data_IF_735775192474
#
_entry.id   IF_735775192474
#
_cell.length_a   1.000
_cell.length_b   1.000
_cell.length_c   1.000
_cell.angle_alpha   90.00
_cell.angle_beta   90.00
_cell.angle_gamma   90.00
#
_symmetry.space_group_name_H-M   'P 1'
#
loop_
_entity.id
_entity.type
_entity.pdbx_description
1 polymer ?
#
# COMPACT_ATOMS: atom_id res chain seq x y z
N UNK A 1 14.09 11.18 -103.82
CA UNK A 1 13.46 10.00 -105.35
C UNK A 1 11.82 9.68 -103.96
N UNK A 2 10.37 9.76 -104.60
CA UNK A 2 9.35 10.09 -103.93
C UNK A 2 9.30 8.12 -103.67
N UNK A 3 9.51 7.49 -105.06
CA UNK A 3 9.20 6.00 -104.36
C UNK A 3 10.41 5.25 -103.88
N UNK A 4 11.57 5.42 -103.33
CA UNK A 4 12.49 5.33 -102.32
C UNK A 4 11.77 5.53 -100.87
N UNK A 5 10.95 6.46 -100.94
CA UNK A 5 10.72 7.32 -99.40
C UNK A 5 9.30 6.44 -98.94
N UNK A 6 8.53 6.18 -100.13
CA UNK A 6 7.48 5.77 -100.22
C UNK A 6 7.95 4.13 -99.52
N UNK A 7 8.84 3.36 -100.28
CA UNK A 7 9.49 2.00 -99.75
C UNK A 7 9.69 2.00 -98.66
N UNK A 8 10.32 2.98 -98.42
CA UNK A 8 10.95 2.74 -96.99
C UNK A 8 9.61 3.08 -95.40
N UNK A 9 8.60 3.83 -96.00
CA UNK A 9 7.40 3.73 -95.01
C UNK A 9 6.79 2.68 -94.83
N UNK A 10 6.53 1.55 -96.20
CA UNK A 10 5.96 0.30 -96.80
C UNK A 10 7.14 -0.52 -95.28
N UNK A 11 8.21 -0.61 -95.61
CA UNK A 11 9.72 -1.05 -94.66
C UNK A 11 9.33 -1.40 -93.44
N UNK A 12 9.02 0.02 -92.55
CA UNK A 12 9.13 0.50 -91.49
C UNK A 12 7.79 -0.45 -91.20
N UNK A 13 6.69 -0.12 -91.90
CA UNK A 13 5.27 -0.51 -91.60
C UNK A 13 5.07 -2.74 -91.39
N UNK A 14 6.22 -2.98 -91.87
CA UNK A 14 6.78 -4.44 -92.39
C UNK A 14 5.77 -5.16 -93.56
N UNK A 15 5.79 -4.20 -94.53
CA UNK A 15 5.02 -4.41 -95.61
C UNK A 15 6.32 -4.65 -96.76
N UNK A 16 5.27 -5.48 -97.68
CA UNK A 16 5.72 -5.66 -99.06
C UNK A 16 5.32 -4.45 -100.27
N UNK A 17 5.99 -3.88 -101.08
CA UNK A 17 5.33 -3.10 -102.23
C UNK A 17 4.84 -4.31 -102.75
N UNK A 18 4.07 -3.82 -103.55
CA UNK A 18 2.57 -4.44 -104.10
C UNK A 18 1.91 -3.81 -105.22
N UNK A 19 2.25 -3.83 -106.76
CA UNK A 19 1.73 -2.99 -107.48
C UNK A 19 0.47 -3.15 -107.60
N UNK A 20 -0.27 -4.58 -107.55
CA UNK A 20 -1.60 -4.41 -107.51
C UNK A 20 -2.62 -3.74 -106.87
N UNK A 21 -1.96 -3.23 -105.51
CA UNK A 21 -2.64 -2.90 -104.71
C UNK A 21 -2.29 -1.09 -104.47
N UNK A 22 -3.28 0.07 -104.76
CA UNK A 22 -3.24 1.15 -104.59
C UNK A 22 -3.58 1.42 -103.42
N UNK A 23 -3.65 1.48 -102.10
CA UNK A 23 -3.80 2.02 -101.09
C UNK A 23 -2.56 1.19 -99.37
N UNK A 24 -1.12 1.07 -100.24
CA UNK A 24 -0.73 0.06 -99.08
C UNK A 24 -0.18 0.83 -98.20
N UNK A 25 0.16 2.32 -99.02
CA UNK A 25 1.06 3.67 -98.13
C UNK A 25 0.03 4.55 -96.89
N UNK A 26 -1.20 4.04 -97.40
CA UNK A 26 -1.92 4.74 -96.37
C UNK A 26 -2.43 3.58 -95.16
N UNK A 27 -2.29 2.47 -95.50
CA UNK A 27 -2.46 1.19 -94.66
C UNK A 27 -0.68 1.20 -94.12
N UNK A 28 0.19 1.35 -94.49
CA UNK A 28 1.21 1.44 -93.93
C UNK A 28 1.43 2.64 -92.69
N UNK A 29 0.89 3.80 -92.73
CA UNK A 29 0.50 4.73 -92.21
C UNK A 29 -0.16 4.29 -90.89
N UNK A 30 -0.98 4.11 -91.14
CA UNK A 30 -2.12 3.65 -89.90
C UNK A 30 -1.45 2.80 -89.27
N UNK A 31 -0.63 1.46 -89.77
CA UNK A 31 0.33 0.56 -88.59
C UNK A 31 1.40 1.42 -88.32
N UNK A 32 1.49 2.26 -88.33
CA UNK A 32 3.40 2.93 -87.73
C UNK A 32 2.54 3.86 -86.67
N UNK A 33 1.30 4.80 -87.12
CA UNK A 33 0.45 5.37 -86.13
C UNK A 33 0.33 4.39 -84.71
N UNK A 34 -0.61 3.32 -85.47
CA UNK A 34 -1.37 2.28 -84.23
C UNK A 34 0.09 1.76 -83.11
N UNK A 35 0.93 1.49 -84.00
CA UNK A 35 2.28 0.93 -83.17
C UNK A 35 3.30 1.98 -82.50
N UNK A 36 3.27 3.22 -82.89
CA UNK A 36 3.65 4.38 -81.64
C UNK A 36 2.62 4.98 -81.04
N UNK A 37 1.04 4.21 -80.94
CA UNK A 37 0.27 4.69 -79.67
C UNK A 37 0.45 3.76 -78.87
N UNK A 38 0.64 2.46 -79.41
CA UNK A 38 1.12 0.90 -78.37
C UNK A 38 2.39 1.03 -77.83
N UNK A 39 3.17 1.66 -78.10
CA UNK A 39 4.63 2.07 -77.34
C UNK A 39 4.47 3.15 -76.92
N UNK A 40 3.94 4.37 -76.81
CA UNK A 40 2.98 4.92 -75.75
C UNK A 40 2.53 4.60 -74.47
N UNK A 41 1.72 3.70 -75.22
CA UNK A 41 0.97 3.19 -73.82
C UNK A 41 1.98 2.15 -72.96
N UNK A 42 2.94 1.44 -73.17
CA UNK A 42 3.92 0.60 -72.62
C UNK A 42 4.76 1.57 -72.42
N UNK A 43 4.86 3.18 -72.06
CA UNK A 43 5.69 4.02 -71.42
C UNK A 43 4.91 4.55 -70.19
N UNK A 44 3.63 4.14 -70.64
CA UNK A 44 2.30 4.62 -69.71
C UNK A 44 1.88 3.96 -68.11
N UNK A 45 1.49 4.80 -67.38
CA UNK A 45 1.37 3.87 -65.85
C UNK A 45 0.07 2.22 -66.32
N UNK A 46 0.32 1.44 -65.71
CA UNK A 46 -0.53 0.20 -66.40
C UNK A 46 -1.63 0.78 -65.84
N UNK A 47 -2.86 0.12 -66.54
CA UNK A 47 -4.62 0.28 -65.96
C UNK A 47 -4.43 -0.46 -64.51
N UNK A 48 -5.33 0.15 -63.87
CA UNK A 48 -5.41 -0.48 -62.90
C UNK A 48 -4.69 -0.25 -61.68
N UNK A 49 -3.48 0.77 -61.70
CA UNK A 49 -2.92 1.42 -61.04
C UNK A 49 -3.21 2.31 -60.05
N UNK A 50 -3.39 2.40 -58.66
CA UNK A 50 -3.88 3.62 -57.90
C UNK A 50 -2.51 5.08 -58.01
N UNK A 51 -3.28 6.09 -58.74
CA UNK A 51 -2.79 7.36 -58.39
C UNK A 51 -2.64 8.01 -57.49
N UNK A 52 -1.56 9.28 -56.95
CA UNK A 52 -2.15 10.22 -56.28
C UNK A 52 -2.53 11.24 -57.16
N UNK A 53 -3.44 12.07 -57.05
CA UNK A 53 -3.64 13.54 -57.86
C UNK A 53 -5.06 14.22 -56.58
N UNK A 54 -3.77 15.76 -56.76
CA UNK A 54 -3.52 16.69 -55.65
C UNK A 54 -4.79 17.06 -56.47
N UNK A 55 -6.25 17.00 -57.07
CA UNK A 55 -7.33 18.27 -57.25
C UNK A 55 -8.59 17.24 -56.88
N UNK A 56 -9.84 17.74 -56.75
CA UNK A 56 -10.94 17.02 -56.47
C UNK A 56 -11.66 16.69 -57.73
N UNK A 57 -11.00 17.06 -59.03
CA UNK A 57 -11.88 16.44 -60.17
C UNK A 57 -10.74 15.62 -60.79
N UNK A 58 -10.87 14.81 -61.16
CA UNK A 58 -9.75 13.82 -61.80
C UNK A 58 -9.95 13.89 -63.25
N UNK A 59 -8.56 13.52 -64.18
CA UNK A 59 -8.73 14.15 -65.78
C UNK A 59 -9.59 13.09 -66.18
N UNK A 60 -9.77 13.44 -67.80
CA UNK A 60 -10.79 12.60 -68.12
C UNK A 60 -10.52 10.86 -68.82
N UNK A 61 -10.90 10.25 -68.59
CA UNK A 61 -10.60 8.69 -68.56
C UNK A 61 -10.04 7.82 -66.82
N UNK A 62 -10.54 9.16 -66.34
CA UNK A 62 -9.98 8.47 -64.67
C UNK A 62 -10.95 8.44 -63.89
N UNK A 63 -10.87 7.64 -62.98
CA UNK A 63 -12.04 7.42 -61.74
C UNK A 63 -11.65 7.70 -60.56
N UNK A 64 -12.17 8.27 -59.40
CA UNK A 64 -11.89 8.41 -57.98
C UNK A 64 -11.93 7.08 -57.33
N UNK A 65 -11.15 6.47 -56.66
CA UNK A 65 -11.79 5.41 -56.30
C UNK A 65 -12.17 5.45 -54.55
N UNK A 66 -13.45 5.09 -54.68
CA UNK A 66 -14.39 5.03 -53.47
C UNK A 66 -15.44 4.01 -53.10
N UNK A 67 -14.31 2.71 -53.50
CA UNK A 67 -15.43 1.36 -53.38
C UNK A 67 -16.37 1.32 -54.45
N UNK A 68 -16.49 2.03 -55.59
CA UNK A 68 -17.56 1.79 -56.84
C UNK A 68 -17.84 1.00 -57.48
N UNK A 69 -18.69 0.20 -58.11
CA UNK A 69 -18.68 -0.83 -59.35
C UNK A 69 -18.35 -0.13 -60.46
N UNK A 70 -18.06 -0.56 -61.48
CA UNK A 70 -17.80 -0.25 -62.59
C UNK A 70 -18.27 -0.99 -63.98
N UNK A 71 -18.74 -0.64 -65.20
CA UNK A 71 -18.57 -1.38 -66.10
C UNK A 71 -17.46 -2.23 -66.79
N UNK A 72 -17.37 -3.52 -66.52
CA UNK A 72 -16.07 -4.57 -66.62
C UNK A 72 -15.98 -4.78 -68.28
N UNK A 73 -17.47 -4.80 -68.83
CA UNK A 73 -17.64 -5.19 -70.58
C UNK A 73 -16.90 -3.39 -71.18
N UNK A 74 -17.48 -2.24 -70.57
CA UNK A 74 -16.79 -1.18 -71.30
C UNK A 74 -15.12 -0.92 -70.99
N UNK A 75 -14.71 -1.44 -69.63
CA UNK A 75 -13.27 -1.34 -69.12
C UNK A 75 -12.66 -2.77 -68.86
N UNK A 76 -12.33 -3.28 -70.06
CA UNK A 76 -11.87 -4.73 -69.75
C UNK A 76 -10.41 -4.79 -69.27
N UNK A 77 -9.44 -3.59 -69.57
CA UNK A 77 -8.40 -3.87 -68.42
C UNK A 77 -8.75 -3.02 -67.41
N UNK A 78 -9.15 -2.57 -67.28
CA UNK A 78 -8.95 -2.24 -65.90
C UNK A 78 -10.37 -3.85 -64.93
N UNK A 79 -10.86 -4.17 -65.64
CA UNK A 79 -11.28 -5.86 -65.36
C UNK A 79 -10.33 -6.39 -64.82
N UNK A 80 -9.62 -6.62 -66.01
CA UNK A 80 -8.51 -7.89 -65.42
C UNK A 80 -7.81 -7.50 -63.96
N UNK A 81 -7.43 -6.08 -63.86
CA UNK A 81 -7.14 -5.49 -62.35
C UNK A 81 -7.41 -5.58 -61.20
N UNK A 82 -8.81 -5.40 -61.93
CA UNK A 82 -9.73 -5.87 -60.51
C UNK A 82 -11.11 -6.66 -61.07
N UNK A 83 -10.79 -7.85 -60.93
CA UNK A 83 -11.69 -8.76 -61.51
C UNK A 83 -13.17 -9.11 -60.78
N UNK A 84 -13.50 -8.40 -59.51
CA UNK A 84 -15.24 -8.23 -59.14
C UNK A 84 -15.90 -7.08 -59.87
N UNK A 85 -15.22 -6.71 -60.18
CA UNK A 85 -16.03 -5.05 -61.30
C UNK A 85 -16.19 -4.01 -60.00
N UNK A 86 -15.23 -3.98 -58.96
CA UNK A 86 -15.33 -2.85 -58.16
C UNK A 86 -13.92 -2.39 -57.59
N UNK A 87 -13.98 -1.18 -57.84
CA UNK A 87 -12.29 -0.57 -57.41
C UNK A 87 -12.69 -0.96 -55.81
N UNK A 88 -11.40 -0.83 -55.61
CA UNK A 88 -11.27 -0.34 -53.53
C UNK A 88 -11.62 1.04 -53.43
N UNK A 89 -11.71 1.57 -52.47
CA UNK A 89 -11.94 2.41 -51.56
C UNK A 89 -11.17 2.62 -51.30
N UNK A 90 -10.11 4.12 -51.45
CA UNK A 90 -9.40 4.03 -50.84
C UNK A 90 -8.58 5.90 -50.00
N UNK A 91 -9.89 5.76 -49.94
CA UNK A 91 -9.90 7.36 -48.38
C UNK A 91 -9.54 6.87 -47.70
N UNK A 92 -8.81 7.37 -47.17
CA UNK A 92 -7.84 7.36 -45.88
C UNK A 92 -7.12 5.92 -45.42
N UNK A 93 -6.86 5.74 -47.01
CA UNK A 93 -6.15 4.35 -47.17
C UNK A 93 -4.20 5.13 -47.36
N UNK A 94 -3.69 4.26 -46.93
CA UNK A 94 -2.36 4.17 -47.41
C UNK A 94 -1.81 3.24 -47.40
N UNK A 95 -0.76 2.85 -49.27
CA UNK A 95 -0.77 2.00 -49.85
C UNK A 95 0.66 1.24 -48.94
N UNK A 96 0.57 0.21 -48.89
CA UNK A 96 1.54 -0.73 -48.13
C UNK A 96 1.67 -2.20 -49.37
N UNK A 97 2.98 -2.04 -49.28
CA UNK A 97 3.60 -3.52 -50.45
C UNK A 97 3.57 -4.65 -49.55
N UNK A 98 3.07 -5.26 -50.24
CA UNK A 98 1.64 -6.77 -49.51
C UNK A 98 3.36 -7.28 -49.40
N UNK A 99 3.32 -7.83 -47.85
CA UNK A 99 3.90 -8.95 -47.27
C UNK A 99 3.61 -10.30 -47.80
N UNK A 100 4.42 -11.58 -47.66
CA UNK A 100 4.61 -12.53 -47.77
C UNK A 100 2.95 -13.03 -46.59
N UNK A 101 2.13 -14.16 -47.50
CA UNK A 101 1.01 -14.56 -46.55
C UNK A 101 -0.07 -13.59 -46.40
N UNK A 102 0.17 -11.89 -46.85
CA UNK A 102 -1.00 -11.47 -46.62
C UNK A 102 -1.99 -11.15 -48.05
N UNK A 103 -2.91 -11.13 -48.49
CA UNK A 103 -3.77 -11.44 -49.60
C UNK A 103 -3.81 -9.71 -50.47
N UNK A 104 -3.32 -9.52 -51.46
CA UNK A 104 -3.69 -8.59 -52.46
C UNK A 104 -5.29 -7.82 -51.81
N UNK A 105 -4.86 -6.62 -51.69
CA UNK A 105 -6.28 -5.70 -51.77
C UNK A 105 -6.81 -5.69 -49.97
N UNK A 106 -6.33 -6.36 -49.34
CA UNK A 106 -6.92 -6.72 -48.04
C UNK A 106 -6.56 -5.28 -47.16
N UNK A 107 -7.44 -5.33 -46.14
CA UNK A 107 -7.37 -3.65 -45.60
C UNK A 107 -6.31 -4.35 -44.29
N UNK A 108 -6.16 -3.59 -43.75
CA UNK A 108 -5.39 -3.76 -42.40
C UNK A 108 -5.95 -2.26 -41.66
N UNK A 109 -6.06 -2.48 -40.28
CA UNK A 109 -6.24 -1.47 -39.63
C UNK A 109 -4.99 -0.67 -38.98
N UNK A 110 -4.92 0.53 -38.83
CA UNK A 110 -3.63 1.03 -37.77
C UNK A 110 -3.81 0.67 -36.54
N UNK A 111 -2.45 0.78 -35.94
CA UNK A 111 -1.97 -0.25 -34.54
C UNK A 111 -0.79 0.37 -34.27
N UNK A 112 -0.59 0.62 -32.44
CA UNK A 112 0.71 1.00 -31.99
C UNK A 112 1.27 -0.62 -31.77
N UNK A 113 3.23 -0.43 -31.66
CA UNK A 113 3.50 -0.87 -31.93
C UNK A 113 3.14 -1.69 -30.21
N UNK A 114 3.40 -3.08 -29.62
CA UNK A 114 3.69 -3.00 -28.66
C UNK A 114 5.12 -2.69 -27.75
N UNK A 115 4.50 -2.13 -26.46
CA UNK A 115 5.46 -1.20 -25.58
C UNK A 115 5.21 -1.39 -24.23
N UNK A 116 5.99 -0.81 -23.25
CA UNK A 116 5.72 -0.32 -21.62
C UNK A 116 6.80 0.45 -21.22
N UNK A 117 6.39 1.18 -20.37
CA UNK A 117 6.63 2.16 -19.35
C UNK A 117 6.99 1.64 -18.16
N UNK A 118 8.40 2.93 -17.65
CA UNK A 118 8.46 2.73 -16.36
C UNK A 118 7.92 4.12 -15.78
N UNK A 119 7.28 3.46 -14.56
CA UNK A 119 6.54 4.37 -13.65
C UNK A 119 7.40 4.33 -12.17
N UNK A 120 6.77 5.46 -11.84
CA UNK A 120 7.57 5.74 -10.41
C UNK A 120 5.90 6.36 -9.11
N UNK A 121 6.13 5.96 -7.90
CA UNK A 121 5.51 6.79 -6.85
C UNK A 121 6.19 7.36 -6.47
N UNK A 122 5.28 8.77 -6.10
CA UNK A 122 6.51 9.52 -4.69
C UNK A 122 6.10 9.21 -3.86
N UNK A 123 7.11 9.45 -2.65
CA UNK A 123 6.97 9.04 -1.42
C UNK A 123 6.04 10.05 -0.71
N UNK A 124 5.32 9.35 0.10
CA UNK A 124 4.10 9.70 0.93
C UNK A 124 4.66 10.10 2.66
N UNK A 125 5.02 11.00 3.19
CA UNK A 125 4.79 11.32 5.00
C UNK A 125 3.41 11.40 5.33
N UNK A 126 2.83 10.42 6.33
CA UNK A 126 2.04 10.19 6.94
C UNK A 126 1.76 11.32 8.12
N UNK A 127 3.03 11.78 8.51
CA UNK A 127 2.87 12.83 9.86
C UNK A 127 2.62 11.98 11.03
N UNK A 128 2.54 12.50 12.25
CA UNK A 128 2.46 11.93 13.46
C UNK A 128 1.04 12.19 13.93
N UNK A 129 1.32 11.04 14.79
CA UNK A 129 -0.56 10.68 15.19
C UNK A 129 -0.35 10.52 16.73
N UNK A 130 -1.33 11.08 17.43
CA UNK A 130 -1.37 10.72 18.74
C UNK A 130 -2.00 9.59 19.25
N UNK A 131 -1.92 8.70 20.14
CA UNK A 131 -2.80 7.89 20.65
C UNK A 131 -3.72 8.13 21.14
N UNK A 132 -4.86 7.33 21.76
CA UNK A 132 -6.20 7.75 22.89
C UNK A 132 -5.14 7.65 24.11
N UNK A 133 -5.78 8.46 25.18
CA UNK A 133 -5.31 8.94 26.22
C UNK A 133 -6.19 7.58 27.29
N UNK A 134 -5.29 7.37 27.82
CA UNK A 134 -5.35 5.74 29.18
C UNK A 134 -5.57 6.60 30.38
N UNK A 135 -6.12 6.62 31.23
CA UNK A 135 -6.14 6.65 32.64
C UNK A 135 -5.77 5.70 33.49
N UNK A 136 -4.69 5.87 34.29
CA UNK A 136 -4.79 4.50 35.74
C UNK A 136 -5.52 4.77 36.65
N UNK A 137 -6.43 5.93 36.75
CA UNK A 137 -7.33 6.26 38.14
C UNK A 137 -6.36 6.03 39.62
N UNK A 138 -6.71 6.12 40.51
CA UNK A 138 -6.47 5.94 41.88
C UNK A 138 -5.85 4.60 42.34
N UNK A 139 -4.30 4.62 42.59
CA UNK A 139 -4.11 2.70 43.19
C UNK A 139 -4.01 3.12 44.40
N UNK A 140 -4.12 1.82 45.37
CA UNK A 140 -4.35 2.13 46.73
C UNK A 140 -2.67 1.15 47.20
N UNK A 141 -2.02 1.50 48.07
CA UNK A 141 -0.91 0.61 48.50
C UNK A 141 -0.90 -0.32 49.53
N UNK A 142 -0.47 -1.60 49.62
CA UNK A 142 -1.02 -2.84 50.58
C UNK A 142 -1.15 -1.76 51.40
N UNK A 143 -1.82 -1.87 53.08
CA UNK A 143 -1.37 -2.23 54.19
C UNK A 143 -0.08 -2.27 54.93
N UNK A 144 0.59 -2.22 56.25
CA UNK A 144 1.84 -3.09 56.57
C UNK A 144 1.61 -2.49 57.85
N UNK A 145 1.30 -3.86 58.74
CA UNK A 145 1.31 -3.41 59.98
C UNK A 145 3.00 -3.62 60.78
N UNK A 146 3.57 -2.95 61.18
CA UNK A 146 4.55 -2.77 61.89
C UNK A 146 4.75 -3.38 63.43
N UNK A 147 3.45 -3.55 63.73
CA UNK A 147 3.41 -3.90 65.17
C UNK A 147 3.42 -2.95 66.32
N UNK A 148 3.18 -3.73 67.59
CA UNK A 148 3.32 -2.89 68.51
C UNK A 148 4.76 -2.98 69.02
N UNK A 149 5.27 -2.02 69.72
CA UNK A 149 7.11 -1.68 69.90
C UNK A 149 6.74 -1.22 71.09
N UNK A 150 6.93 -1.76 72.17
CA UNK A 150 7.26 -1.90 73.56
C UNK A 150 8.30 -1.69 74.75
N UNK A 151 7.85 -0.52 75.37
CA UNK A 151 9.24 -0.51 75.85
C UNK A 151 9.35 -1.43 77.02
N UNK A 152 9.89 -2.30 77.85
CA UNK A 152 10.08 -2.98 78.95
C UNK A 152 11.26 -2.21 79.97
N UNK A 153 11.12 -1.00 80.38
CA UNK A 153 11.36 -0.63 81.67
C UNK A 153 11.06 0.83 81.41
N UNK A 154 10.14 0.97 83.05
CA UNK A 154 9.75 1.91 83.65
C UNK A 154 9.91 1.99 85.07
N UNK A 155 11.02 2.62 85.80
CA UNK A 155 10.56 2.59 87.02
C UNK A 155 10.06 3.28 87.74
N UNK A 156 8.96 2.83 88.73
CA UNK A 156 7.79 3.22 89.44
C UNK A 156 8.46 3.90 90.85
N UNK A 157 9.94 3.33 90.92
CA UNK A 157 10.73 3.86 92.61
C UNK A 157 10.35 3.75 93.56
N UNK A 158 10.75 3.57 94.44
CA UNK A 158 10.44 3.11 96.15
C UNK A 158 9.28 3.76 96.56
N UNK A 159 8.50 2.75 96.85
CA UNK A 159 7.12 3.35 97.69
C UNK A 159 7.38 2.23 99.03
N UNK A 160 6.39 3.55 99.80
CA UNK A 160 6.71 2.96 101.82
C UNK A 160 5.29 2.78 101.80
N UNK A 161 5.04 1.46 102.37
CA UNK A 161 3.71 1.08 102.86
C UNK A 161 3.17 1.90 104.34
N UNK A 162 2.19 2.04 104.64
CA UNK A 162 1.72 2.41 106.51
C UNK A 162 2.28 1.53 107.18
N UNK A 163 2.73 1.69 109.07
CA UNK A 163 3.04 0.74 109.76
C UNK A 163 1.07 0.86 110.58
N UNK A 164 1.05 -0.80 110.12
CA UNK A 164 0.13 -1.75 110.74
C UNK A 164 0.75 -2.85 111.21
N UNK A 165 -0.32 -3.81 111.93
CA UNK A 165 0.29 -4.83 112.52
C UNK A 165 0.58 -5.13 114.37
N UNK A 166 0.57 -4.13 114.96
CA UNK A 166 0.61 -4.53 116.38
C UNK A 166 -0.59 -4.99 117.03
N UNK A 167 -0.36 -6.37 117.97
CA UNK A 167 -0.90 -7.27 118.68
C UNK A 167 -0.51 -7.93 119.83
N UNK A 168 -1.33 -7.98 120.87
CA UNK A 168 -1.08 -8.89 122.07
C UNK A 168 -1.38 -10.48 121.99
N UNK A 169 -0.41 -11.37 123.02
CA UNK A 169 -0.66 -12.48 123.51
C UNK A 169 -0.89 -12.61 124.94
N UNK A 170 -2.13 -13.62 125.54
CA UNK A 170 -2.46 -13.69 126.29
C UNK A 170 -1.56 -15.25 126.52
N UNK A 171 -1.07 -15.60 127.93
CA UNK A 171 -0.15 -16.69 128.46
C UNK A 171 -0.83 -17.32 130.04
N UNK A 172 -1.03 -18.85 129.94
CA UNK A 172 -2.16 -18.99 130.95
C UNK A 172 -0.98 -19.39 132.39
N UNK A 173 -0.98 -20.01 133.49
CA UNK A 173 -0.02 -20.91 134.12
C UNK A 173 -1.35 -21.91 135.08
N UNK A 174 -1.16 -23.24 135.36
CA UNK A 174 -1.44 -24.07 136.54
C UNK A 174 -0.79 -23.59 137.85
N UNK A 175 -1.48 -24.12 138.94
CA UNK A 175 -0.94 -23.63 140.55
C UNK A 175 -1.15 -24.76 141.51
N UNK A 176 -0.53 -25.58 141.70
CA UNK A 176 -0.14 -26.22 143.36
C UNK A 176 0.56 -26.20 143.97
N UNK A 177 -0.23 -25.95 145.58
CA UNK A 177 0.74 -25.25 146.87
C UNK A 177 2.32 -25.73 146.83
N UNK A 178 2.80 -24.64 146.66
CA UNK A 178 4.69 -25.21 147.03
C UNK A 178 5.86 -24.71 146.06
N UNK A 179 5.32 -24.22 144.91
CA UNK A 179 6.62 -23.78 143.63
C UNK A 179 5.47 -22.96 142.58
N UNK A 180 6.55 -21.96 142.68
CA UNK A 180 5.90 -20.94 141.73
C UNK A 180 7.02 -21.20 140.26
N UNK A 181 7.15 -21.56 139.39
CA UNK A 181 7.78 -20.78 138.53
C UNK A 181 6.70 -20.23 137.14
N UNK A 182 7.17 -19.23 136.99
CA UNK A 182 6.72 -18.03 135.58
C UNK A 182 7.58 -18.40 134.80
N UNK A 183 7.14 -16.93 133.27
CA UNK A 183 7.85 -18.29 132.44
C UNK A 183 8.78 -17.98 132.03
N UNK A 184 9.59 -17.24 133.20
CA UNK A 184 11.22 -17.09 133.10
C UNK A 184 11.87 -18.32 133.61
N UNK A 185 11.15 -19.09 134.64
CA UNK A 185 11.90 -20.23 134.58
C UNK A 185 12.65 -20.38 136.48
N UNK A 186 12.60 -19.18 136.63
CA UNK A 186 12.69 -18.93 138.05
C UNK A 186 11.83 -18.76 139.03
N UNK A 187 12.05 -19.39 140.15
CA UNK A 187 10.65 -19.45 141.60
C UNK A 187 11.98 -17.87 142.31
N UNK A 188 10.73 -17.16 142.64
CA UNK A 188 11.00 -15.86 142.89
C UNK A 188 11.99 -14.66 142.55
N UNK A 189 11.48 -14.64 141.22
CA UNK A 189 11.49 -13.36 140.73
C UNK A 189 10.26 -12.61 140.12
N UNK A 190 10.77 -11.29 140.21
CA UNK A 190 9.75 -9.86 140.34
C UNK A 190 9.99 -9.01 138.68
N UNK A 191 9.55 -9.39 137.49
CA UNK A 191 9.52 -8.21 136.79
C UNK A 191 8.91 -8.55 134.86
N UNK A 192 8.93 -7.86 134.53
CA UNK A 192 8.41 -7.91 133.07
C UNK A 192 9.28 -8.59 131.95
N UNK A 193 8.84 -9.64 131.82
CA UNK A 193 9.84 -10.62 130.55
C UNK A 193 9.46 -10.45 128.91
N UNK A 194 10.05 -10.24 128.25
CA UNK A 194 9.70 -10.03 126.76
C UNK A 194 9.99 -11.67 126.08
N UNK A 195 9.25 -12.01 125.19
CA UNK A 195 8.98 -13.30 124.68
C UNK A 195 10.07 -12.98 123.32
N UNK A 196 10.89 -14.45 122.66
CA UNK A 196 11.46 -14.26 122.13
C UNK A 196 11.32 -13.50 120.56
N UNK A 197 11.63 -12.97 120.04
CA UNK A 197 11.37 -12.22 118.79
C UNK A 197 10.24 -12.94 117.72
N UNK A 198 9.41 -12.84 117.11
CA UNK A 198 8.81 -13.65 115.79
C UNK A 198 8.13 -12.42 115.33
N UNK A 199 7.75 -13.32 113.87
CA UNK A 199 6.39 -12.46 113.38
C UNK A 199 7.03 -11.89 111.89
N UNK A 200 8.30 -11.48 111.85
CA UNK A 200 9.00 -11.57 110.19
C UNK A 200 8.37 -11.91 109.39
N UNK A 201 7.50 -11.21 108.58
CA UNK A 201 7.16 -11.40 106.67
C UNK A 201 6.65 -10.45 106.25
N UNK A 202 6.69 -10.53 105.10
CA UNK A 202 6.13 -9.49 103.40
C UNK A 202 5.31 -10.15 103.35
N UNK A 203 4.66 -9.12 102.57
CA UNK A 203 3.53 -8.59 101.64
C UNK A 203 4.03 -8.58 100.24
N UNK A 204 3.16 -9.14 99.57
CA UNK A 204 3.75 -9.05 98.09
C UNK A 204 2.76 -8.19 97.50
N UNK A 205 2.81 -6.73 96.78
CA UNK A 205 1.66 -5.98 96.27
C UNK A 205 1.93 -5.82 94.95
N UNK A 206 1.37 -6.62 93.85
CA UNK A 206 0.96 -6.35 92.66
C UNK A 206 0.51 -4.92 92.42
N UNK A 207 1.09 -4.21 91.63
CA UNK A 207 1.17 -3.07 91.16
C UNK A 207 0.86 -3.74 89.34
N UNK A 208 0.23 -3.91 89.15
CA UNK A 208 -0.61 -4.33 87.58
C UNK A 208 0.03 -4.11 86.57
N UNK A 209 -0.28 -4.20 85.21
CA UNK A 209 0.78 -3.76 83.78
C UNK A 209 -0.40 -2.25 83.71
N UNK A 210 0.65 -1.30 82.89
CA UNK A 210 0.37 -0.15 82.59
C UNK A 210 0.92 -0.33 80.67
N UNK A 211 0.36 0.10 79.99
CA UNK A 211 0.72 0.02 79.05
C UNK A 211 0.90 2.18 78.62
N UNK A 212 1.88 2.20 77.61
CA UNK A 212 1.82 3.78 77.12
C UNK A 212 2.00 3.48 75.67
N UNK A 213 0.91 4.32 74.95
CA UNK A 213 0.96 4.53 73.27
C UNK A 213 1.45 5.78 72.65
N UNK A 214 2.47 5.49 72.26
CA UNK A 214 2.87 6.95 71.29
C UNK A 214 2.33 6.55 69.99
N UNK A 215 1.40 7.66 69.46
CA UNK A 215 1.16 7.80 68.36
C UNK A 215 1.88 8.06 67.06
N UNK A 216 2.49 7.59 65.84
CA UNK A 216 3.17 8.01 65.29
C UNK A 216 2.05 8.75 64.22
N UNK A 217 2.54 10.19 63.97
CA UNK A 217 1.18 10.68 63.17
C UNK A 217 0.52 10.22 61.46
N UNK A 218 0.15 10.99 61.27
CA UNK A 218 -0.45 10.63 59.83
C UNK A 218 0.76 10.81 58.91
N UNK A 219 0.94 10.59 58.25
CA UNK A 219 2.46 10.50 57.48
C UNK A 219 1.82 10.48 55.88
N UNK A 220 2.61 10.69 54.77
CA UNK A 220 2.45 9.99 53.57
C UNK A 220 3.80 10.06 52.91
N UNK A 221 3.86 9.13 51.48
CA UNK A 221 4.97 9.02 51.09
C UNK A 221 4.98 9.26 49.56
N UNK A 222 5.94 9.52 48.82
CA UNK A 222 6.61 9.73 47.46
C UNK A 222 6.63 8.52 46.41
N UNK A 223 5.90 8.50 45.54
CA UNK A 223 6.49 7.50 44.99
C UNK A 223 6.50 7.72 43.32
N UNK A 224 7.91 7.61 42.58
CA UNK A 224 8.14 8.03 41.17
C UNK A 224 7.41 7.07 40.75
N UNK A 225 6.92 7.37 39.51
CA UNK A 225 6.80 5.84 38.84
C UNK A 225 7.43 5.91 37.19
N UNK A 226 7.93 6.94 37.02
CA UNK A 226 8.81 7.06 35.60
C UNK A 226 7.85 7.53 34.23
N UNK A 227 8.96 7.59 33.37
CA UNK A 227 8.27 7.56 31.76
C UNK A 227 8.05 6.41 31.35
N UNK A 228 7.50 6.16 30.69
CA UNK A 228 7.56 4.95 29.26
C UNK A 228 7.16 5.36 27.90
N UNK A 229 7.29 4.33 26.86
CA UNK A 229 7.32 4.69 25.77
C UNK A 229 6.68 3.17 24.93
N UNK A 230 5.90 3.07 23.76
CA UNK A 230 5.06 2.03 23.42
C UNK A 230 5.70 1.86 22.00
N UNK A 231 5.98 1.06 21.23
CA UNK A 231 5.96 0.52 19.93
C UNK A 231 4.88 0.10 19.29
N UNK A 232 4.90 0.71 18.01
CA UNK A 232 3.22 0.02 17.24
C UNK A 232 4.06 -0.45 16.17
N UNK A 233 3.51 -1.46 15.80
CA UNK A 233 3.16 -2.59 14.18
C UNK A 233 2.60 -1.95 13.34
N UNK A 234 2.79 -1.25 12.33
CA UNK A 234 2.12 -0.89 11.09
C UNK A 234 1.41 -1.83 9.75
N UNK A 235 2.39 -2.80 9.76
CA UNK A 235 2.29 -3.81 9.04
C UNK A 235 2.33 -3.38 7.17
N UNK A 236 2.34 -4.36 6.41
CA UNK A 236 1.85 -4.03 4.98
C UNK A 236 0.94 -3.54 4.86
N UNK A 237 0.79 -2.71 3.36
CA UNK A 237 -0.58 -1.91 2.54
C UNK A 237 0.03 -2.19 1.42
N UNK A 238 -0.62 -1.97 0.39
CA UNK A 238 -0.80 -1.78 -1.07
C UNK A 238 -1.67 -0.72 -2.20
N UNK A 239 -1.28 -0.46 -3.12
CA UNK A 239 -2.21 0.77 -3.96
C UNK A 239 -2.75 -0.47 -5.36
N UNK A 240 -4.08 0.47 -5.38
CA UNK A 240 -4.62 0.05 -7.00
C UNK A 240 -4.43 1.10 -8.11
N UNK A 241 -3.40 0.93 -8.73
CA UNK A 241 -3.03 1.64 -10.30
C UNK A 241 -3.53 1.66 -11.38
N UNK A 242 -4.32 2.78 -11.77
CA UNK A 242 -4.87 2.62 -13.22
C UNK A 242 -4.20 3.66 -14.30
N UNK A 243 -4.04 3.18 -15.22
CA UNK A 243 -3.40 4.41 -16.23
C UNK A 243 -4.43 4.50 -17.22
N UNK A 244 -5.05 5.84 -17.56
CA UNK A 244 -5.96 6.11 -18.22
C UNK A 244 -5.14 5.90 -19.96
N UNK A 245 -5.99 5.83 -20.89
CA UNK A 245 -6.41 5.70 -21.87
C UNK A 245 -5.45 7.07 -22.95
N UNK A 246 -4.25 7.06 -23.78
CA UNK A 246 -3.62 8.28 -23.70
C UNK A 246 -3.58 7.76 -25.89
N UNK A 247 -3.98 8.92 -26.33
CA UNK A 247 -3.33 9.15 -28.17
C UNK A 247 -4.77 9.65 -28.78
N UNK A 248 -4.57 9.79 -29.54
CA UNK A 248 -6.18 10.02 -30.67
C UNK A 248 -6.59 9.21 -31.12
N UNK A 249 -7.93 8.99 -32.03
CA UNK A 249 -8.71 8.22 -32.59
C UNK A 249 -8.06 7.39 -33.43
N UNK A 250 -6.94 7.24 -34.41
CA UNK A 250 -6.14 7.08 -35.08
C UNK A 250 -4.75 7.25 -35.00
N UNK A 251 -3.92 5.81 -35.03
CA UNK A 251 -2.55 6.31 -35.27
C UNK A 251 -2.01 6.65 -36.82
N UNK A 252 -1.36 7.80 -36.69
CA UNK A 252 -0.96 8.47 -38.27
C UNK A 252 0.61 8.30 -38.17
N UNK A 253 1.39 8.81 -39.04
CA UNK A 253 2.15 9.35 -39.35
C UNK A 253 2.28 10.43 -40.12
N UNK A 254 2.96 11.60 -40.38
CA UNK A 254 2.90 12.74 -40.82
C UNK A 254 2.75 12.32 -42.34
N UNK A 255 1.51 13.02 -43.07
CA UNK A 255 1.00 12.70 -43.88
C UNK A 255 0.81 13.99 -45.04
N UNK A 256 0.43 13.77 -46.27
CA UNK A 256 -0.24 14.66 -47.14
C UNK A 256 -1.59 14.07 -47.89
N UNK A 257 -2.63 14.90 -47.58
CA UNK A 257 -4.03 14.27 -48.58
C UNK A 257 -3.64 14.53 -50.08
N UNK A 258 -4.24 13.41 -50.68
CA UNK A 258 -4.02 13.07 -52.19
C UNK A 258 -5.76 12.73 -52.45
N UNK A 259 -6.18 12.77 -53.52
CA UNK A 259 -7.03 11.86 -54.11
C UNK A 259 -6.50 10.69 -54.62
N UNK A 260 -6.82 9.57 -54.78
CA UNK A 260 -6.48 8.00 -55.68
C UNK A 260 -7.42 8.31 -56.60
N UNK A 261 -6.79 8.01 -57.76
CA UNK A 261 -7.47 8.18 -58.88
C UNK A 261 -7.04 6.60 -59.55
N UNK A 262 -7.66 6.15 -60.85
CA UNK A 262 -7.68 5.11 -61.72
C UNK A 262 -7.65 5.07 -63.01
N UNK A 263 -7.19 4.81 -63.89
CA UNK A 263 -6.67 5.19 -65.43
C UNK A 263 -7.73 3.74 -65.75
N UNK A 264 -9.53 4.30 -66.25
CA UNK A 264 -10.29 3.20 -67.00
C UNK A 264 -10.10 3.20 -68.30
N UNK A 265 -10.01 1.70 -68.37
CA UNK A 265 -9.97 1.46 -70.13
C UNK A 265 -9.97 -0.07 -70.23
#
# INVERSE_FOLDING_TARGET
>A
DIQTENKNILAEAQMTPDPSKNNQLLTAIKAIATAIAATAASVAVPVGTPLAWPTTTPPDGYAIMQGQAFDTAKYPKTAAAYPSGKLPDMRGQTIKGAPDGRALLSLEADGIKSHTHTATASNTDLGTKTSAAFDYGTKTTSNTDLGTKATTAFDYGTKTTNSTGAHVHTYVTDHQTGSLRGPSGGENSSGNANTSSAGAHTHTVAIGSHTHNVAIGAHAHTVAIGAHTHTIVMGAHGHTITVAAAGNAENTVKNIAFNYIVRLA
#
